data_IF_224738928476
#
_entry.id   IF_224738928476
#
_cell.length_a   1.000
_cell.length_b   1.000
_cell.length_c   1.000
_cell.angle_alpha   90.00
_cell.angle_beta   90.00
_cell.angle_gamma   90.00
#
_symmetry.space_group_name_H-M   'P 1'
#
loop_
_entity.id
_entity.type
_entity.pdbx_description
1 polymer ?
#
# COMPACT_ATOMS: atom_id res chain seq x y z
N UNK A 1 22.80 3.76 -25.23
CA UNK A 1 21.24 3.81 -25.34
C UNK A 1 20.58 3.48 -24.39
N UNK A 2 21.07 1.87 -23.76
CA UNK A 2 20.70 1.12 -22.72
C UNK A 2 20.89 1.35 -21.42
N UNK A 3 22.28 2.18 -21.42
CA UNK A 3 22.62 2.70 -20.59
C UNK A 3 21.78 4.44 -20.01
N UNK A 4 21.19 4.46 -21.12
CA UNK A 4 20.82 6.25 -20.63
C UNK A 4 19.77 5.40 -19.69
N UNK A 5 18.42 4.22 -20.39
CA UNK A 5 17.28 3.95 -19.94
C UNK A 5 17.55 3.13 -18.60
N UNK A 6 18.84 3.09 -18.28
CA UNK A 6 19.02 2.41 -17.36
C UNK A 6 18.82 3.80 -16.26
N UNK A 7 19.33 4.72 -16.53
CA UNK A 7 19.85 5.80 -15.55
C UNK A 7 18.57 6.45 -15.35
N UNK A 8 18.03 6.24 -16.53
CA UNK A 8 16.60 7.27 -15.89
C UNK A 8 14.81 6.06 -15.41
N UNK A 9 15.42 4.68 -15.64
CA UNK A 9 14.77 3.72 -14.63
C UNK A 9 15.04 4.23 -13.02
N UNK A 10 16.19 4.35 -12.97
CA UNK A 10 17.30 4.42 -11.72
C UNK A 10 16.53 5.58 -10.86
N UNK A 11 16.60 6.92 -11.67
CA UNK A 11 16.08 8.15 -11.22
C UNK A 11 14.72 8.43 -10.59
N UNK A 12 14.09 7.51 -11.30
CA UNK A 12 12.34 7.34 -10.74
C UNK A 12 12.47 6.33 -9.40
N UNK A 13 13.24 5.23 -9.20
CA UNK A 13 13.46 4.86 -8.32
C UNK A 13 13.64 5.26 -7.24
N UNK A 14 14.75 6.73 -7.38
CA UNK A 14 15.38 6.93 -5.90
C UNK A 14 14.48 8.52 -5.30
N UNK A 15 13.28 8.77 -6.33
CA UNK A 15 12.76 10.08 -5.91
C UNK A 15 11.84 9.43 -4.97
N UNK A 16 11.41 8.12 -5.43
CA UNK A 16 10.48 7.20 -4.62
C UNK A 16 11.16 6.18 -3.25
N UNK A 17 12.60 6.32 -3.21
CA UNK A 17 12.71 6.08 -1.74
C UNK A 17 13.52 4.34 -1.94
N UNK A 18 13.77 3.85 -3.19
CA UNK A 18 14.23 2.59 -3.18
C UNK A 18 15.96 2.77 -2.74
N UNK A 19 16.40 1.97 -2.21
CA UNK A 19 16.21 0.52 -2.18
C UNK A 19 16.71 -0.21 -0.83
N UNK A 20 15.63 -0.29 -0.28
CA UNK A 20 15.28 -1.31 0.94
C UNK A 20 14.31 -1.98 0.45
N UNK A 21 14.50 -3.17 0.19
CA UNK A 21 13.49 -4.15 -0.32
C UNK A 21 12.27 -4.69 1.39
N UNK A 22 12.50 -4.27 1.88
CA UNK A 22 11.62 -4.38 3.24
C UNK A 22 10.85 -3.41 3.73
N UNK A 23 10.62 -2.01 2.80
CA UNK A 23 9.61 -1.01 2.68
C UNK A 23 9.05 -1.13 1.83
N UNK A 24 7.38 -0.53 2.11
CA UNK A 24 6.81 -0.18 0.89
C UNK A 24 7.00 0.92 0.36
N UNK A 25 6.46 0.53 -1.03
CA UNK A 25 6.66 1.48 -2.13
C UNK A 25 5.99 2.70 -1.88
N UNK A 26 4.78 2.54 -1.20
CA UNK A 26 3.91 4.30 -1.08
C UNK A 26 2.75 3.28 -0.02
N UNK A 27 2.83 4.89 1.05
CA UNK A 27 2.40 4.88 2.05
C UNK A 27 1.31 5.93 2.14
N UNK A 28 0.11 5.51 2.39
CA UNK A 28 -1.22 6.36 2.19
C UNK A 28 -2.06 7.01 3.38
N UNK A 29 -2.33 7.53 3.95
CA UNK A 29 -3.19 8.03 5.08
C UNK A 29 -4.64 8.80 4.60
N UNK A 30 -5.63 8.28 4.21
CA UNK A 30 -6.72 8.69 4.41
C UNK A 30 -7.28 9.20 5.71
N UNK A 31 -7.92 10.51 5.94
CA UNK A 31 -8.09 11.48 7.22
C UNK A 31 -9.88 11.66 6.95
N UNK A 32 -10.94 11.91 8.01
CA UNK A 32 -12.08 12.89 7.34
C UNK A 32 -13.15 12.11 8.16
N UNK A 33 -14.68 12.59 7.85
CA UNK A 33 -15.78 11.68 8.57
C UNK A 33 -16.02 11.08 7.71
N UNK A 34 -17.03 9.94 8.15
CA UNK A 34 -17.55 8.68 7.85
C UNK A 34 -18.09 9.15 6.88
N UNK A 35 -18.16 8.17 5.10
CA UNK A 35 -19.19 8.39 4.33
C UNK A 35 -18.41 8.77 2.96
N UNK A 36 -17.43 9.60 2.79
CA UNK A 36 -16.87 10.48 2.27
C UNK A 36 -15.88 9.89 0.94
N UNK A 37 -16.39 8.22 1.13
CA UNK A 37 -15.39 7.41 -0.21
C UNK A 37 -14.46 7.28 0.25
N UNK A 38 -13.35 7.13 1.31
CA UNK A 38 -11.47 6.62 1.65
C UNK A 38 -11.45 5.60 1.31
N UNK A 39 -12.46 4.73 1.59
CA UNK A 39 -12.44 3.24 1.20
C UNK A 39 -12.77 2.91 -0.38
N UNK A 40 -13.25 3.58 -1.10
CA UNK A 40 -13.65 4.06 -2.33
C UNK A 40 -12.51 4.08 -3.00
N UNK A 41 -11.65 5.26 -2.71
CA UNK A 41 -10.52 5.63 -3.21
C UNK A 41 -9.71 4.45 -3.09
N UNK A 42 -9.13 4.21 -1.99
CA UNK A 42 -8.38 2.91 -2.02
C UNK A 42 -8.28 2.13 -3.08
N UNK A 43 -9.50 1.46 -3.08
CA UNK A 43 -10.19 0.46 -3.96
C UNK A 43 -9.77 0.80 -5.24
N UNK A 44 -10.16 1.92 -5.96
CA UNK A 44 -9.92 2.55 -7.15
C UNK A 44 -8.26 2.85 -7.56
N UNK A 45 -6.95 3.08 -6.21
CA UNK A 45 -6.07 3.34 -6.27
C UNK A 45 -5.35 1.46 -6.34
N UNK A 46 -6.20 0.70 -5.97
CA UNK A 46 -5.65 -0.75 -6.42
C UNK A 46 -5.95 -1.49 -8.01
N UNK A 47 -7.10 -0.77 -8.48
CA UNK A 47 -7.50 -1.17 -9.50
C UNK A 47 -6.41 -0.44 -10.58
N UNK A 48 -6.42 0.90 -9.91
CA UNK A 48 -5.72 1.66 -10.96
C UNK A 48 -3.48 1.33 -11.09
N UNK A 49 -3.27 0.51 -9.98
CA UNK A 49 -1.90 0.07 -9.79
C UNK A 49 -1.68 -1.17 -9.96
N UNK A 50 -2.70 -2.01 -9.77
CA UNK A 50 -2.30 -3.35 -10.25
C UNK A 50 -2.98 -4.21 -11.08
N UNK A 51 -4.00 -3.69 -11.55
CA UNK A 51 -5.09 -3.63 -12.89
C UNK A 51 -6.53 -4.58 -12.01
N UNK A 52 -6.05 -4.54 -11.02
CA UNK A 52 -7.54 -5.39 -10.42
C UNK A 52 -7.74 -4.82 -8.98
N UNK A 53 -9.04 -5.07 -8.54
CA UNK A 53 -9.48 -4.46 -7.14
C UNK A 53 -9.22 -5.76 -6.33
N UNK A 54 -9.14 -7.15 -6.66
CA UNK A 54 -9.04 -8.17 -6.12
C UNK A 54 -8.03 -8.51 -5.32
N UNK A 55 -6.95 -7.69 -5.81
CA UNK A 55 -5.58 -7.65 -5.07
C UNK A 55 -5.15 -7.28 -4.12
N UNK A 56 -6.44 -6.48 -3.70
CA UNK A 56 -6.68 -5.31 -2.58
C UNK A 56 -6.57 -6.32 -1.21
N UNK A 57 -5.82 -6.23 -0.54
CA UNK A 57 -5.96 -7.21 1.05
C UNK A 57 -6.87 -5.80 1.77
N UNK A 58 -7.74 -6.13 2.25
CA UNK A 58 -8.58 -5.37 3.29
C UNK A 58 -8.82 -5.79 4.50
N UNK A 59 -8.27 -5.14 5.50
CA UNK A 59 -8.20 -5.39 7.01
C UNK A 59 -9.46 -4.53 7.70
N UNK A 60 -10.20 -5.25 8.38
CA UNK A 60 -10.67 -4.93 9.39
C UNK A 60 -10.32 -4.21 10.60
N UNK A 61 -10.40 -3.12 10.76
CA UNK A 61 -9.56 -2.61 12.07
C UNK A 61 -10.27 -2.65 13.58
N UNK A 62 -11.96 -2.92 13.00
CA UNK A 62 -12.89 -3.10 14.01
C UNK A 62 -12.54 -4.57 15.17
N UNK A 63 -12.21 -5.50 14.29
CA UNK A 63 -11.42 -6.81 14.82
C UNK A 63 -10.13 -6.78 15.41
N UNK A 64 -9.57 -5.82 15.37
CA UNK A 64 -8.26 -5.18 16.42
C UNK A 64 -8.47 -4.26 17.12
N UNK A 65 -8.87 -3.75 17.25
CA UNK A 65 -9.28 -3.02 18.86
C UNK A 65 -8.91 -3.14 19.56
N UNK A 66 -8.91 -4.40 20.67
CA UNK A 66 -8.40 -4.83 21.73
C UNK A 66 -7.03 -4.92 21.56
N UNK A 67 -5.94 -4.96 22.27
CA UNK A 67 -4.65 -5.08 22.34
C UNK A 67 -3.92 -6.85 22.27
N UNK A 68 -5.06 -7.58 22.85
CA UNK A 68 -4.54 -9.07 22.57
C UNK A 68 -4.81 -9.39 21.08
N UNK A 69 -6.03 -8.65 20.53
CA UNK A 69 -6.74 -9.13 18.78
C UNK A 69 -5.40 -8.57 18.00
N UNK A 70 -4.61 -7.76 18.11
CA UNK A 70 -3.39 -7.30 16.93
C UNK A 70 -2.64 -8.35 16.79
N UNK A 71 -2.53 -9.56 17.78
CA UNK A 71 -1.61 -10.56 17.21
C UNK A 71 -1.79 -11.44 16.55
N UNK A 72 -3.15 -11.82 16.68
CA UNK A 72 -3.84 -12.46 15.37
C UNK A 72 -2.97 -11.57 13.91
N UNK A 73 -3.48 -10.63 14.10
CA UNK A 73 -2.57 -9.93 12.64
C UNK A 73 -1.79 -10.60 11.86
N UNK A 74 -0.81 -10.14 12.90
CA UNK A 74 1.03 -11.01 12.58
C UNK A 74 0.73 -12.24 12.49
N UNK A 75 0.01 -13.08 13.05
CA UNK A 75 -0.20 -14.97 13.47
C UNK A 75 -1.16 -15.14 11.71
N UNK A 76 -1.70 -14.09 11.16
CA UNK A 76 -2.48 -14.76 9.84
C UNK A 76 -1.29 -14.45 8.45
N UNK A 77 -0.91 -13.49 8.52
CA UNK A 77 0.02 -12.52 7.64
C UNK A 77 1.48 -13.51 7.73
N UNK A 78 1.80 -14.07 8.20
CA UNK A 78 3.79 -14.32 8.72
C UNK A 78 3.91 -15.76 9.03
#
# INVERSE_FOLDING_TARGET
>A
MEETLQKQSWFMMKQVGLNNHNLPIVGFIFCGPTGVGKSELAKALAAYYFDSEEVMIMIDMREFMERHTVSKLMSEFM
#
